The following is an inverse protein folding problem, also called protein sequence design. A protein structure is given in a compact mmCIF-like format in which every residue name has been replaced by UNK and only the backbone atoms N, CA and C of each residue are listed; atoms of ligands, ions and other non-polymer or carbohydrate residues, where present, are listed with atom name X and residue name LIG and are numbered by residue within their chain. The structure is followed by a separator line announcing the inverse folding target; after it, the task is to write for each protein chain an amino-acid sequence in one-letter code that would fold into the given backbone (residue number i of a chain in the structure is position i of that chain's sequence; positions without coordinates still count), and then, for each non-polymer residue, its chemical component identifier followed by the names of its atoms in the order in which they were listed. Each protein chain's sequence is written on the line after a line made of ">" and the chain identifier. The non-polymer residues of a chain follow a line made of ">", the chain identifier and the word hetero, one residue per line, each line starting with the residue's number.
data_IF_412250005002
#
_entry.id   IF_412250005002
#
_cell.length_a   1.000
_cell.length_b   1.000
_cell.length_c   1.000
_cell.angle_alpha   90.00
_cell.angle_beta   90.00
_cell.angle_gamma   90.00
#
_symmetry.space_group_name_H-M   'P 1'
#
loop_
_entity.id
_entity.type
_entity.pdbx_description
1 polymer ?
#
# COMPACT_ATOMS: atom_id res chain seq x y z
N UNK A 1 -10.86 5.30 25.88
CA UNK A 1 -11.85 4.20 25.48
C UNK A 1 -11.30 3.36 24.89
N UNK A 2 -10.60 2.16 25.32
CA UNK A 2 -10.25 0.94 24.93
C UNK A 2 -11.89 0.23 24.43
N UNK A 3 -11.17 -0.02 22.76
CA UNK A 3 -12.24 -1.14 22.34
C UNK A 3 -11.96 -2.57 22.88
N UNK A 4 -12.61 -3.31 23.43
CA UNK A 4 -12.44 -4.69 23.60
C UNK A 4 -12.46 -5.86 22.71
N UNK A 5 -12.37 -6.74 22.90
CA UNK A 5 -12.14 -7.90 21.94
C UNK A 5 -13.51 -8.38 21.50
N UNK A 6 -14.56 -8.10 21.58
CA UNK A 6 -15.64 -8.36 21.49
C UNK A 6 -16.32 -7.12 20.87
N UNK A 7 -15.75 -5.78 20.32
CA UNK A 7 -16.44 -5.36 19.49
C UNK A 7 -17.00 -5.66 18.16
N UNK A 8 -17.98 -5.54 17.97
CA UNK A 8 -18.54 -5.76 16.54
C UNK A 8 -18.20 -4.80 15.05
N UNK A 9 -17.15 -3.20 15.73
CA UNK A 9 -16.95 -2.64 14.89
C UNK A 9 -15.43 -2.87 15.35
N UNK A 10 -14.69 -3.75 14.08
CA UNK A 10 -13.24 -4.02 14.18
C UNK A 10 -12.46 -2.77 13.55
N UNK A 11 -13.07 -1.52 13.60
CA UNK A 11 -11.96 -0.17 13.55
C UNK A 11 -11.43 0.74 14.43
N UNK A 12 -9.89 0.93 14.06
CA UNK A 12 -9.61 1.61 15.00
C UNK A 12 -9.52 3.24 14.39
N UNK A 13 -9.91 4.05 14.95
CA UNK A 13 -9.28 5.28 14.50
C UNK A 13 -8.14 5.71 14.67
N UNK A 14 -7.60 6.37 13.43
CA UNK A 14 -6.01 6.70 13.66
C UNK A 14 -6.02 8.04 13.78
N UNK A 15 -4.99 8.87 14.44
CA UNK A 15 -5.01 10.33 14.34
C UNK A 15 -3.09 10.30 14.54
N UNK A 16 -2.95 11.49 14.01
CA UNK A 16 -1.53 11.97 14.27
C UNK A 16 -2.05 13.58 14.89
N UNK A 17 -1.07 13.35 16.36
CA UNK A 17 -1.02 14.34 16.91
C UNK A 17 0.17 14.99 17.41
N UNK A 18 0.50 16.44 17.13
CA UNK A 18 1.42 16.51 17.60
C UNK A 18 1.46 16.81 18.90
N UNK A 19 2.55 16.71 19.47
CA UNK A 19 2.80 16.90 20.98
C UNK A 19 3.17 18.06 21.55
N UNK A 20 3.55 18.94 21.09
CA UNK A 20 3.62 20.26 21.31
C UNK A 20 2.44 21.17 21.62
N UNK A 21 1.83 21.04 20.77
CA UNK A 21 0.55 22.59 20.60
C UNK A 21 -0.84 21.36 20.92
N UNK A 22 -0.62 19.99 21.11
CA UNK A 22 -1.96 19.05 21.50
C UNK A 22 -2.87 18.92 20.48
N UNK A 23 -2.22 19.40 19.19
CA UNK A 23 -3.45 19.22 17.67
C UNK A 23 -3.65 18.08 17.56
N UNK A 24 -4.33 17.47 16.71
CA UNK A 24 -4.96 16.33 16.88
C UNK A 24 -5.77 16.23 15.25
N UNK A 25 -5.17 15.08 14.61
CA UNK A 25 -5.78 15.21 12.98
C UNK A 25 -6.09 13.79 13.00
N UNK A 26 -7.32 13.63 12.63
CA UNK A 26 -8.11 12.48 11.93
C UNK A 26 -7.59 11.98 10.73
N UNK A 27 -6.55 11.08 10.75
CA UNK A 27 -6.06 10.51 9.06
C UNK A 27 -6.69 9.30 8.67
N UNK A 28 -7.55 8.43 9.38
CA UNK A 28 -8.69 7.51 8.79
C UNK A 28 -8.62 6.42 9.88
N UNK A 29 -9.03 5.37 9.26
CA UNK A 29 -9.66 4.41 10.43
C UNK A 29 -8.51 2.75 9.73
N UNK A 30 -8.27 2.27 10.37
CA UNK A 30 -8.21 0.78 10.13
C UNK A 30 -8.84 -0.58 10.75
N UNK A 31 -8.91 -1.32 9.51
CA UNK A 31 -9.81 -2.35 10.12
C UNK A 31 -8.93 -3.75 10.37
N UNK A 32 -9.87 -4.69 11.09
CA UNK A 32 -9.27 -6.20 11.82
C UNK A 32 -7.66 -5.74 11.90
N UNK A 33 -6.96 -6.12 10.94
CA UNK A 33 -5.44 -6.34 10.88
C UNK A 33 -4.71 -5.10 10.27
N UNK A 34 -4.96 -4.20 9.91
CA UNK A 34 -4.06 -2.93 9.15
C UNK A 34 -3.05 -2.69 10.07
N UNK A 35 -2.01 -2.30 9.17
CA UNK A 35 -0.78 -2.01 9.87
C UNK A 35 -0.96 -0.37 9.78
N UNK A 36 -0.12 0.28 10.56
CA UNK A 36 0.45 1.76 10.47
C UNK A 36 1.54 1.67 11.11
N UNK A 37 2.75 2.31 10.32
CA UNK A 37 4.02 2.72 10.44
C UNK A 37 4.90 3.99 10.03
N UNK A 38 5.91 4.09 10.87
CA UNK A 38 6.52 5.60 10.40
C UNK A 38 7.26 5.54 9.19
N UNK A 39 7.74 6.31 8.24
CA UNK A 39 9.31 6.56 8.13
C UNK A 39 10.32 6.69 9.11
N UNK A 40 11.60 6.46 8.70
CA UNK A 40 12.93 6.30 9.58
C UNK A 40 13.22 7.58 10.21
N UNK A 41 12.72 8.42 9.40
CA UNK A 41 12.84 9.96 9.72
C UNK A 41 11.65 10.76 9.96
N UNK A 42 10.64 9.99 10.74
CA UNK A 42 9.53 10.45 11.07
C UNK A 42 8.65 11.74 10.28
N UNK A 43 8.79 11.58 8.77
CA UNK A 43 8.37 12.55 8.24
C UNK A 43 7.12 11.65 7.21
N UNK A 44 7.17 10.56 7.56
CA UNK A 44 5.56 10.15 6.67
C UNK A 44 5.11 8.85 7.79
N UNK A 45 3.62 8.98 7.74
CA UNK A 45 3.27 7.73 8.09
C UNK A 45 2.27 7.25 7.37
N UNK A 46 2.82 5.75 7.21
CA UNK A 46 1.39 4.93 5.82
C UNK A 46 0.89 3.88 6.49
N UNK A 47 -0.04 3.79 6.51
CA UNK A 47 -1.55 2.86 6.66
C UNK A 47 -1.58 1.81 5.56
N UNK A 48 -1.58 0.56 6.19
CA UNK A 48 -2.24 -0.22 5.00
C UNK A 48 -2.54 -1.34 5.06
N UNK A 49 -4.38 -1.43 4.92
CA UNK A 49 -5.21 -1.93 5.19
C UNK A 49 -5.71 -2.93 4.01
N UNK A 50 -5.73 -4.24 4.14
CA UNK A 50 -6.08 -5.34 2.99
C UNK A 50 -7.69 -5.31 2.89
N UNK A 51 -8.84 -4.78 3.88
CA UNK A 51 -9.84 -5.25 4.69
C UNK A 51 -10.51 -3.47 3.81
N UNK A 52 -9.67 -2.25 3.33
CA UNK A 52 -10.31 -1.11 3.34
C UNK A 52 -10.77 -1.20 2.19
N UNK A 53 -11.57 -0.58 1.57
CA UNK A 53 -12.38 -0.04 -0.16
C UNK A 53 -11.00 -0.32 -1.22
N UNK A 54 -11.53 -0.82 -1.74
CA UNK A 54 -10.19 -1.18 -3.33
C UNK A 54 -9.17 0.25 -3.99
N UNK A 55 -9.32 1.33 -3.35
CA UNK A 55 -8.73 2.51 -3.54
C UNK A 55 -7.97 2.90 -2.52
N UNK A 56 -8.00 2.87 -1.24
CA UNK A 56 -7.13 2.99 0.15
C UNK A 56 -6.74 2.07 0.75
N UNK A 57 -6.68 0.92 0.04
CA UNK A 57 -5.90 0.13 0.90
C UNK A 57 -4.40 0.11 1.29
N UNK A 58 -3.51 1.30 0.82
CA UNK A 58 -2.22 1.71 0.50
C UNK A 58 -2.22 3.13 0.83
N UNK A 59 -2.08 3.99 1.77
CA UNK A 59 -2.40 5.58 2.19
C UNK A 59 -1.03 5.85 2.47
N UNK A 60 -0.71 7.22 2.07
CA UNK A 60 0.90 7.59 2.80
C UNK A 60 0.33 8.91 3.15
N UNK A 61 0.70 9.45 4.61
CA UNK A 61 0.74 10.75 4.76
C UNK A 61 2.20 11.74 4.95
N UNK A 62 2.13 12.82 4.55
CA UNK A 62 3.24 13.51 4.93
C UNK A 62 3.01 14.74 5.74
N UNK A 63 3.62 14.57 7.28
CA UNK A 63 3.25 15.27 8.32
C UNK A 63 4.62 16.24 8.36
N UNK A 64 5.30 16.65 7.41
CA UNK A 64 6.27 18.19 7.26
C UNK A 64 6.16 19.27 7.33
N UNK A 65 4.77 19.44 6.87
CA UNK A 65 3.86 20.81 6.85
C UNK A 65 2.90 21.23 8.40
N UNK A 66 2.41 21.94 8.80
CA UNK A 66 1.74 22.31 9.81
C UNK A 66 0.06 21.37 9.83
N UNK A 67 -0.54 20.37 8.57
CA UNK A 67 -1.02 19.68 8.85
C UNK A 67 -0.54 18.84 7.74
N UNK A 68 -1.10 17.33 8.68
CA UNK A 68 -0.59 16.38 7.70
C UNK A 68 -1.36 16.04 6.31
N UNK A 69 -0.67 15.55 5.66
CA UNK A 69 -1.80 16.06 3.77
C UNK A 69 -1.51 14.35 3.31
N UNK A 70 -2.17 13.80 2.85
CA UNK A 70 -2.75 12.77 1.95
C UNK A 70 -1.72 12.54 1.19
N UNK A 71 -1.40 11.88 1.06
CA UNK A 71 -0.56 11.46 -0.66
C UNK A 71 -1.36 10.86 -1.88
N UNK A 72 -2.53 11.38 -2.32
CA UNK A 72 -3.44 10.48 -3.13
C UNK A 72 -3.02 10.28 -4.90
N UNK A 73 -4.22 9.35 -5.20
CA UNK A 73 -3.68 7.99 -5.54
C UNK A 73 -2.52 7.40 -5.95
N UNK A 74 -1.73 7.42 -4.41
CA UNK A 74 -0.88 5.96 -5.00
C UNK A 74 -1.49 4.91 -4.86
N UNK A 75 -2.48 4.16 -4.27
CA UNK A 75 -2.82 2.67 -4.42
C UNK A 75 -3.52 2.74 -6.01
N UNK A 76 -3.99 3.75 -6.78
CA UNK A 76 -4.47 3.70 -8.22
C UNK A 76 -3.59 3.35 -8.93
N UNK A 77 -2.20 4.13 -8.99
CA UNK A 77 -1.48 3.92 -9.26
C UNK A 77 -0.48 2.88 -9.19
N UNK A 78 -0.20 2.26 -8.36
CA UNK A 78 0.07 0.78 -7.75
C UNK A 78 -0.68 -0.04 -8.55
N UNK A 79 -1.95 -0.03 -8.50
CA UNK A 79 -3.22 -0.72 -9.14
C UNK A 79 -2.70 -0.87 -10.72
N UNK A 80 -2.74 0.33 -11.39
CA UNK A 80 -2.28 0.36 -12.80
C UNK A 80 -1.12 -0.22 -13.52
N UNK A 81 -0.23 0.27 -12.38
CA UNK A 81 1.04 -0.73 -13.07
C UNK A 81 1.29 -1.93 -12.50
N UNK A 82 0.51 -2.81 -11.70
CA UNK A 82 0.53 -3.76 -11.78
C UNK A 82 -0.50 -4.41 -13.05
N UNK A 83 -1.66 -4.12 -13.03
CA UNK A 83 -2.52 -4.28 -14.09
C UNK A 83 -1.98 -4.50 -15.33
N UNK A 84 -0.91 -3.71 -15.75
CA UNK A 84 -0.05 -3.49 -17.01
C UNK A 84 0.94 -4.33 -17.11
N UNK A 85 0.92 -5.16 -15.74
CA UNK A 85 1.95 -6.70 -15.98
C UNK A 85 0.98 -7.75 -16.45
N UNK A 86 0.19 -7.78 -16.57
CA UNK A 86 -0.84 -8.90 -16.42
C UNK A 86 -1.22 -9.50 -17.79
N UNK A 87 -0.66 -10.25 -18.59
CA UNK A 87 -0.85 -10.58 -20.32
C UNK A 87 -2.45 -10.53 -20.42
N UNK A 88 -2.99 -10.36 -21.52
CA UNK A 88 -4.09 -9.78 -22.00
C UNK A 88 -5.20 -10.49 -21.82
N UNK A 89 -4.69 -12.55 -22.12
CA UNK A 89 -5.08 -13.17 -21.56
C UNK A 89 -6.06 -13.75 -20.14
N UNK A 90 -5.14 -12.81 -19.23
CA UNK A 90 -5.52 -13.32 -17.94
C UNK A 90 -6.22 -12.19 -17.20
N UNK A 91 -6.65 -12.33 -15.83
CA UNK A 91 -6.88 -11.31 -15.28
C UNK A 91 -6.92 -12.04 -13.59
N UNK A 92 -6.46 -11.21 -12.91
CA UNK A 92 -6.72 -11.34 -11.51
C UNK A 92 -8.03 -11.29 -10.69
N UNK A 93 -8.35 -12.43 -9.45
CA UNK A 93 -9.71 -11.77 -8.96
C UNK A 93 -9.71 -10.89 -7.49
N UNK A 94 -8.08 -11.20 -6.89
CA UNK A 94 -7.87 -10.51 -6.26
C UNK A 94 -6.34 -9.47 -6.48
N UNK A 95 -6.28 -8.43 -5.35
CA UNK A 95 -4.94 -8.29 -4.95
C UNK A 95 -4.85 -7.66 -3.57
N UNK A 96 -3.74 -8.04 -3.06
CA UNK A 96 -3.23 -7.70 -1.96
C UNK A 96 -1.83 -7.43 -1.69
N UNK A 97 -1.23 -6.88 -0.66
CA UNK A 97 -0.04 -5.85 -0.67
C UNK A 97 0.42 -6.75 0.47
N UNK A 98 0.73 -7.71 0.37
CA UNK A 98 1.52 -8.60 1.53
C UNK A 98 3.24 -7.81 2.51
N UNK A 99 3.93 -6.91 1.38
CA UNK A 99 4.61 -6.40 2.14
C UNK A 99 4.88 -5.35 1.79
N UNK A 100 4.85 -3.93 1.90
CA UNK A 100 5.19 -2.40 2.04
C UNK A 100 6.26 -2.04 3.41
N UNK A 101 7.43 -1.41 2.67
CA UNK A 101 8.29 -0.84 3.54
C UNK A 101 8.91 0.84 2.83
N UNK A 102 9.24 1.24 3.48
CA UNK A 102 10.55 2.56 3.49
C UNK A 102 11.50 1.89 2.46
N UNK A 103 11.86 2.09 1.60
CA UNK A 103 13.09 2.17 1.48
C UNK A 103 14.44 2.86 2.46
N UNK A 104 15.09 1.89 2.45
CA UNK A 104 16.43 1.93 3.58
C UNK A 104 17.00 3.65 3.59
N UNK A 105 16.93 4.65 4.52
CA UNK A 105 17.45 6.02 4.01
C UNK A 105 16.76 6.90 3.18
N UNK A 106 15.52 6.27 2.61
CA UNK A 106 14.66 7.01 1.79
C UNK A 106 13.75 7.28 1.88
N UNK A 107 13.00 8.31 2.92
CA UNK A 107 11.60 7.91 3.34
C UNK A 107 10.57 8.41 2.41
N UNK A 108 10.60 9.10 0.68
CA UNK A 108 10.41 9.57 -0.15
C UNK A 108 9.91 7.78 -0.90
N UNK A 109 10.65 7.00 -0.52
CA UNK A 109 10.41 5.56 -1.79
C UNK A 109 9.97 4.84 -0.74
N UNK A 110 8.90 3.70 -1.61
CA UNK A 110 8.90 2.98 -0.91
C UNK A 110 8.80 1.63 -1.77
N UNK A 111 8.84 0.13 -1.30
CA UNK A 111 8.85 -0.81 -1.72
C UNK A 111 7.64 -1.73 -1.47
N UNK A 112 6.53 -1.85 -2.60
CA UNK A 112 5.96 -3.01 -2.47
C UNK A 112 6.01 -4.40 -3.17
N UNK A 113 5.68 -5.50 -2.08
CA UNK A 113 5.38 -6.76 -3.09
C UNK A 113 3.98 -6.42 -2.84
N UNK A 114 3.30 -7.21 -4.18
CA UNK A 114 2.08 -7.19 -4.17
C UNK A 114 1.89 -8.57 -4.80
N UNK A 115 0.29 -10.18 -4.78
CA UNK A 115 0.10 -10.79 -4.82
C UNK A 115 -1.09 -10.85 -5.83
N UNK A 116 -1.10 -11.06 -6.83
CA UNK A 116 -2.16 -10.60 -7.71
C UNK A 116 -2.48 -12.09 -8.31
N UNK A 117 -2.97 -13.23 -8.00
CA UNK A 117 -3.54 -14.61 -8.65
C UNK A 117 -4.05 -14.89 -9.73
N UNK A 118 -3.11 -15.10 -10.93
CA UNK A 118 -3.90 -14.66 -12.13
C UNK A 118 -4.97 -16.29 -13.38
N UNK A 119 -5.80 -15.72 -13.63
CA UNK A 119 -6.78 -16.75 -13.63
C UNK A 119 -7.07 -16.54 -15.61
N UNK A 120 -7.40 -17.54 -16.03
CA UNK A 120 -7.47 -17.31 -17.69
C UNK A 120 -9.08 -16.09 -17.50
N UNK A 121 -9.06 -15.19 -18.63
CA UNK A 121 -10.20 -14.30 -18.66
C UNK A 121 -11.77 -15.36 -19.55
N UNK A 122 -11.22 -16.52 -20.06
CA UNK A 122 -12.22 -17.32 -20.67
C UNK A 122 -11.80 -18.38 -20.71
N UNK A 123 -12.89 -19.16 -20.87
CA UNK A 123 -12.63 -21.02 -20.27
C UNK A 123 -12.59 -21.57 -18.95
N UNK A 124 -11.83 -22.48 -19.21
CA UNK A 124 -11.37 -23.30 -17.56
C UNK A 124 -9.57 -23.38 -17.44
N UNK A 125 -9.83 -23.16 -16.10
CA UNK A 125 -7.68 -23.28 -15.77
C UNK A 125 -7.58 -23.06 -14.29
N UNK A 126 -6.52 -23.54 -13.74
CA UNK A 126 -5.94 -22.96 -12.69
C UNK A 126 -5.90 -21.68 -12.57
N UNK A 127 -5.81 -21.39 -11.34
CA UNK A 127 -4.65 -20.19 -10.93
C UNK A 127 -3.85 -20.44 -11.02
N UNK A 128 -2.80 -19.24 -11.11
CA UNK A 128 -1.28 -19.26 -11.17
C UNK A 128 -0.77 -18.08 -10.46
N UNK A 129 0.07 -18.47 -9.66
CA UNK A 129 0.71 -17.05 -8.79
C UNK A 129 1.13 -16.17 -9.60
N UNK A 130 1.54 -14.57 -8.96
CA UNK A 130 2.10 -13.85 -9.67
C UNK A 130 2.09 -12.58 -8.90
N UNK A 131 3.14 -12.53 -8.64
CA UNK A 131 3.69 -11.62 -7.30
C UNK A 131 4.67 -10.55 -8.16
N UNK A 132 4.35 -9.15 -7.62
CA UNK A 132 5.12 -8.18 -8.28
C UNK A 132 5.47 -7.55 -7.58
N UNK A 133 7.03 -7.27 -7.29
CA UNK A 133 7.69 -6.04 -6.88
C UNK A 133 7.77 -4.59 -7.55
N UNK A 134 7.05 -3.71 -6.96
CA UNK A 134 6.63 -2.35 -7.13
C UNK A 134 8.21 -1.38 -6.53
N UNK A 135 8.87 -0.46 -7.10
CA UNK A 135 9.42 0.43 -6.24
C UNK A 135 8.92 1.66 -6.81
N UNK A 136 8.19 2.81 -5.29
CA UNK A 136 7.48 3.70 -5.61
C UNK A 136 7.94 5.06 -5.50
N UNK A 137 7.73 5.61 -6.08
CA UNK A 137 8.87 7.08 -5.62
C UNK A 137 7.13 8.04 -4.85
N UNK A 138 7.23 8.24 -4.26
CA UNK A 138 6.46 9.09 -2.94
C UNK A 138 5.86 10.83 -3.97
N UNK A 139 6.66 10.81 -4.17
CA UNK A 139 6.76 12.25 -4.61
C UNK A 139 6.17 13.10 -5.89
N UNK A 140 6.54 11.96 -6.92
CA UNK A 140 5.88 11.92 -8.46
C UNK A 140 4.98 11.31 -8.62
N UNK A 141 5.10 10.23 -7.59
CA UNK A 141 3.87 8.80 -7.95
C UNK A 141 4.99 7.85 -8.96
N UNK A 142 6.06 7.67 -9.26
CA UNK A 142 6.36 7.34 -10.44
C UNK A 142 6.70 5.59 -9.79
N UNK A 143 6.25 4.78 -10.75
CA UNK A 143 6.62 3.50 -10.31
C UNK A 143 8.20 3.25 -10.88
N UNK A 144 9.01 2.92 -10.38
CA UNK A 144 10.45 2.28 -10.87
C UNK A 144 10.65 1.05 -10.97
N UNK A 145 10.68 0.24 -12.39
CA UNK A 145 10.64 -0.89 -12.63
C UNK A 145 12.17 -1.23 -12.23
N UNK A 146 11.85 -2.05 -11.40
CA UNK A 146 13.13 -3.61 -10.71
C UNK A 146 13.11 -4.37 -12.35
N UNK A 147 14.13 -3.68 -13.40
CA UNK A 147 13.75 -4.80 -14.65
C UNK A 147 13.54 -6.08 -13.58
N UNK A 148 13.00 -7.12 -14.78
CA UNK A 148 13.45 -8.18 -14.26
C UNK A 148 14.66 -9.11 -15.20
N UNK A 149 15.38 -9.20 -14.33
CA UNK A 149 16.61 -9.71 -13.73
C UNK A 149 16.05 -11.29 -14.80
N UNK A 150 16.20 -11.21 -16.16
CA UNK A 150 16.43 -12.50 -17.19
C UNK A 150 17.48 -12.56 -17.22
N UNK A 151 18.56 -13.42 -16.68
CA UNK A 151 19.54 -14.14 -16.36
C UNK A 151 19.77 -14.79 -17.67
N UNK A 152 20.31 -13.87 -18.52
CA UNK A 152 20.39 -14.51 -19.83
C UNK A 152 21.80 -15.41 -18.99
N UNK A 153 21.38 -16.91 -18.46
CA UNK A 153 23.17 -17.94 -18.61
C UNK A 153 23.51 -18.02 -19.68
N UNK A 154 25.06 -18.08 -19.98
CA UNK A 154 25.50 -18.80 -21.14
C UNK A 154 24.84 -19.68 -21.49
#
# INVERSE_FOLDING_TARGET
>A
MSVGPYSSEQRAALYIQNADSSKKWLVGWIERNGTAFWSEDSKRLFLRDEYAADDTKIRVFDVTGTVPKEIKGLDSSIQNAIFARIPQNKTTQWLYYPKVCFAANDSSTIIVVADAPLVPKEGSGSGRPFNVKLTVNLIILQIVDSASQHTRQP
#
